data_IF_508867531521
#
_entry.id   IF_508867531521
#
_cell.length_a   1.000
_cell.length_b   1.000
_cell.length_c   1.000
_cell.angle_alpha   90.00
_cell.angle_beta   90.00
_cell.angle_gamma   90.00
#
_symmetry.space_group_name_H-M   'P 1'
#
loop_
_entity.id
_entity.type
_entity.pdbx_description
1 polymer ?
#
# COMPACT_ATOMS: atom_id res chain seq x y z
N UNK A 1 23.82 -11.76 24.42
CA UNK A 1 23.79 -11.55 22.77
C UNK A 1 22.50 -10.93 22.51
N UNK A 2 22.63 -10.01 21.12
CA UNK A 2 21.61 -9.37 20.92
C UNK A 2 21.46 -10.19 19.70
N UNK A 3 20.68 -8.69 18.73
CA UNK A 3 20.15 -9.07 17.23
C UNK A 3 21.23 -8.91 16.85
N UNK A 4 21.58 -7.52 17.23
CA UNK A 4 22.89 -7.04 16.34
C UNK A 4 24.51 -7.76 16.39
N UNK A 5 24.41 -8.61 17.23
CA UNK A 5 25.99 -9.16 18.14
C UNK A 5 25.47 -10.68 16.77
N UNK A 6 24.49 -10.94 16.84
CA UNK A 6 24.09 -12.33 16.03
C UNK A 6 24.26 -12.26 14.57
N UNK A 7 24.04 -10.70 13.87
CA UNK A 7 23.82 -10.39 12.29
C UNK A 7 25.65 -10.25 12.42
N UNK A 8 26.09 -9.56 13.43
CA UNK A 8 27.18 -9.65 12.96
C UNK A 8 28.38 -10.90 13.11
N UNK A 9 27.88 -12.05 13.69
CA UNK A 9 28.48 -13.32 13.70
C UNK A 9 28.57 -13.99 12.82
N UNK A 10 26.89 -13.56 12.34
CA UNK A 10 26.48 -14.55 11.08
C UNK A 10 27.34 -14.05 9.68
N UNK A 11 27.55 -12.96 9.28
CA UNK A 11 28.07 -12.05 8.62
C UNK A 11 30.18 -12.13 8.95
N UNK A 12 30.51 -12.46 9.71
CA UNK A 12 31.58 -13.17 10.05
C UNK A 12 32.10 -14.25 9.60
N UNK A 13 30.92 -15.33 9.56
CA UNK A 13 30.86 -16.68 9.42
C UNK A 13 30.69 -16.47 7.55
N UNK A 14 30.04 -15.42 6.49
CA UNK A 14 29.57 -15.59 5.32
C UNK A 14 30.52 -14.80 4.31
N UNK A 15 31.05 -15.63 3.48
CA UNK A 15 31.79 -15.18 2.58
C UNK A 15 30.98 -14.12 1.41
N UNK A 16 29.72 -14.38 1.37
CA UNK A 16 28.49 -13.55 0.86
C UNK A 16 27.97 -12.78 1.22
N UNK A 17 27.58 -11.55 0.79
CA UNK A 17 26.33 -10.77 1.79
C UNK A 17 24.86 -11.98 1.38
N UNK A 18 24.27 -11.36 2.47
CA UNK A 18 22.95 -12.30 2.85
C UNK A 18 22.49 -11.08 2.91
N UNK A 19 21.10 -11.83 3.18
CA UNK A 19 19.68 -11.43 3.30
C UNK A 19 19.47 -11.14 4.70
N UNK A 20 18.43 -10.43 4.97
CA UNK A 20 17.77 -10.66 6.38
C UNK A 20 17.54 -11.51 7.12
N UNK A 21 16.75 -12.44 6.39
CA UNK A 21 15.44 -13.79 6.67
C UNK A 21 17.24 -14.73 6.29
N UNK A 22 18.15 -15.41 5.74
CA UNK A 22 19.07 -15.90 5.58
C UNK A 22 19.73 -15.67 7.05
N UNK A 23 20.39 -14.56 7.44
CA UNK A 23 20.97 -14.11 8.66
C UNK A 23 20.20 -14.66 9.61
N UNK A 24 19.13 -14.23 9.98
CA UNK A 24 18.05 -14.44 11.09
C UNK A 24 18.12 -16.50 11.00
N UNK A 25 17.60 -16.71 9.72
CA UNK A 25 17.67 -18.47 9.92
C UNK A 25 18.57 -19.42 10.34
N UNK A 26 20.55 -18.32 10.10
CA UNK A 26 21.73 -18.83 10.15
C UNK A 26 21.62 -18.49 11.74
N UNK A 27 21.57 -17.81 12.22
CA UNK A 27 21.35 -17.14 13.79
C UNK A 27 20.98 -18.65 14.13
N UNK A 28 19.39 -19.02 13.75
CA UNK A 28 18.89 -19.66 14.43
C UNK A 28 19.71 -21.49 14.62
N UNK A 29 20.27 -21.66 13.11
CA UNK A 29 21.05 -22.77 13.36
C UNK A 29 22.34 -23.26 14.28
N UNK A 30 22.87 -22.11 14.26
CA UNK A 30 23.64 -21.61 15.52
C UNK A 30 23.78 -21.51 16.96
N UNK A 31 22.40 -21.39 16.88
CA UNK A 31 21.77 -21.27 18.51
C UNK A 31 21.83 -19.82 19.14
N UNK A 32 22.09 -18.94 18.30
CA UNK A 32 21.94 -17.71 18.75
C UNK A 32 20.56 -17.23 19.43
N UNK A 33 19.78 -17.38 18.55
CA UNK A 33 17.87 -17.62 19.37
C UNK A 33 18.29 -17.81 21.06
N UNK A 34 18.67 -18.67 21.17
CA UNK A 34 18.69 -18.95 22.52
C UNK A 34 19.32 -18.21 23.23
N UNK A 35 20.33 -18.14 22.91
CA UNK A 35 21.42 -16.91 23.39
C UNK A 35 20.95 -15.60 23.74
N UNK A 36 20.22 -15.10 22.84
CA UNK A 36 19.52 -14.05 22.75
C UNK A 36 18.23 -13.91 23.71
N UNK A 37 17.58 -14.94 24.26
CA UNK A 37 16.46 -15.29 24.68
C UNK A 37 17.26 -15.31 26.39
N UNK A 38 17.97 -16.04 26.51
CA UNK A 38 18.92 -15.97 27.37
C UNK A 38 19.33 -14.87 28.28
N UNK A 39 20.32 -14.41 27.26
CA UNK A 39 20.97 -12.53 27.82
C UNK A 39 19.50 -11.65 28.10
N UNK A 40 18.78 -11.71 27.56
CA UNK A 40 17.32 -10.97 27.40
C UNK A 40 16.59 -11.44 29.72
N UNK A 41 16.36 -12.73 29.08
CA UNK A 41 15.49 -13.06 30.65
C UNK A 41 16.90 -12.87 31.73
N UNK A 42 17.91 -12.69 31.81
CA UNK A 42 18.94 -12.17 32.55
C UNK A 42 18.90 -10.95 32.86
N UNK A 43 18.96 -9.71 31.78
CA UNK A 43 18.18 -8.76 32.06
C UNK A 43 16.85 -8.19 33.07
N UNK A 44 16.11 -8.85 32.21
CA UNK A 44 14.58 -8.66 32.87
C UNK A 44 14.14 -10.52 33.07
N UNK A 45 13.75 -10.59 34.40
CA UNK A 45 13.00 -11.89 33.77
C UNK A 45 12.08 -12.07 32.83
N UNK A 46 11.01 -10.95 32.93
CA UNK A 46 9.77 -10.93 32.05
C UNK A 46 10.21 -11.02 30.65
N UNK A 47 11.47 -10.94 30.10
CA UNK A 47 11.57 -10.75 28.58
C UNK A 47 11.24 -11.99 27.97
N UNK A 48 10.17 -11.46 26.88
CA UNK A 48 10.18 -12.08 26.08
C UNK A 48 10.06 -11.80 24.90
N UNK A 49 10.76 -12.91 23.56
CA UNK A 49 11.74 -13.06 22.62
C UNK A 49 10.70 -11.85 21.85
N UNK A 50 11.21 -11.06 20.61
CA UNK A 50 9.99 -10.49 19.58
C UNK A 50 9.53 -11.13 18.97
N UNK A 51 8.01 -10.74 18.55
CA UNK A 51 6.78 -12.05 17.97
C UNK A 51 7.33 -11.98 16.38
N UNK A 52 8.57 -10.91 16.00
CA UNK A 52 8.92 -10.65 14.93
C UNK A 52 10.52 -10.47 14.76
N UNK A 53 11.29 -11.84 14.80
CA UNK A 53 12.35 -11.58 15.75
C UNK A 53 13.76 -11.09 14.20
N UNK A 54 13.08 -11.33 12.62
CA UNK A 54 13.58 -10.46 11.66
C UNK A 54 13.65 -9.47 11.40
N UNK A 55 12.38 -8.70 11.73
CA UNK A 55 11.94 -7.47 12.14
C UNK A 55 12.85 -6.57 12.83
N UNK A 56 13.24 -7.00 14.11
CA UNK A 56 13.78 -7.07 15.35
C UNK A 56 15.47 -6.76 14.99
N UNK A 57 15.91 -7.59 13.96
CA UNK A 57 17.16 -7.82 13.69
C UNK A 57 17.45 -6.60 12.33
N UNK A 58 16.23 -6.51 11.34
CA UNK A 58 16.55 -5.65 10.86
C UNK A 58 16.51 -4.20 10.64
N UNK A 59 15.96 -3.43 12.27
CA UNK A 59 15.51 -2.80 13.10
C UNK A 59 17.20 -2.45 13.43
N UNK A 60 17.50 -3.42 13.81
CA UNK A 60 18.84 -3.02 14.90
C UNK A 60 20.17 -2.68 13.66
N UNK A 61 19.84 -3.43 12.59
CA UNK A 61 20.95 -3.10 11.23
C UNK A 61 20.59 -1.90 10.72
N UNK A 62 19.57 -1.70 10.49
CA UNK A 62 19.59 -0.16 9.52
C UNK A 62 19.38 1.21 10.44
N UNK A 63 19.16 0.91 12.21
CA UNK A 63 19.27 1.91 13.29
C UNK A 63 20.79 2.16 12.75
N UNK A 64 21.25 1.02 13.22
CA UNK A 64 23.10 1.09 13.07
C UNK A 64 23.53 2.40 11.86
N UNK A 65 23.19 1.65 10.60
CA UNK A 65 23.50 2.07 9.42
C UNK A 65 22.89 3.34 9.28
N UNK A 66 21.86 4.07 9.22
CA UNK A 66 21.10 5.18 9.41
C UNK A 66 22.21 6.33 10.43
N UNK A 67 22.29 6.14 11.69
CA UNK A 67 22.58 6.76 13.12
C UNK A 67 23.91 6.76 13.18
N UNK A 68 24.83 5.52 12.87
CA UNK A 68 26.32 5.26 13.15
C UNK A 68 27.01 5.32 12.09
N UNK A 69 26.83 6.42 11.13
CA UNK A 69 27.63 5.74 9.36
C UNK A 69 28.87 5.87 9.33
N UNK A 70 29.04 6.45 10.12
CA UNK A 70 31.02 6.04 10.25
C UNK A 70 31.31 5.46 10.42
N UNK A 71 30.66 4.82 11.94
CA UNK A 71 30.95 3.71 13.07
C UNK A 71 30.48 2.49 12.77
N UNK A 72 29.21 2.44 12.03
CA UNK A 72 28.84 1.02 11.57
C UNK A 72 29.63 0.67 10.98
N UNK A 73 29.85 -1.20 11.23
CA UNK A 73 30.41 -2.40 10.72
C UNK A 73 29.58 -2.64 9.32
N UNK A 74 27.96 -2.49 9.63
CA UNK A 74 27.39 -3.05 8.32
C UNK A 74 27.31 -2.37 6.82
N UNK A 75 27.43 -2.70 5.66
CA UNK A 75 27.16 -2.39 4.59
C UNK A 75 25.95 -3.17 3.82
N UNK A 76 24.76 -2.32 3.34
CA UNK A 76 23.81 -2.48 2.60
C UNK A 76 24.42 -2.71 1.07
N UNK A 77 24.53 -3.94 -0.08
CA UNK A 77 25.37 -4.17 -0.87
C UNK A 77 24.18 -5.01 -2.04
N UNK A 78 23.05 -5.02 -1.90
CA UNK A 78 21.92 -5.09 -2.70
C UNK A 78 20.50 -4.70 -2.17
N UNK A 79 19.52 -5.10 -3.56
CA UNK A 79 18.01 -5.37 -2.77
C UNK A 79 17.89 -6.15 -1.33
N UNK A 80 18.22 -5.65 -0.64
CA UNK A 80 18.25 -6.16 1.09
C UNK A 80 19.18 -7.15 1.21
N UNK A 81 20.35 -7.10 0.82
CA UNK A 81 21.69 -7.67 1.11
C UNK A 81 22.24 -7.04 1.95
N UNK A 82 23.08 -7.35 2.98
CA UNK A 82 23.80 -6.74 4.24
C UNK A 82 25.01 -7.52 3.84
N UNK A 83 26.29 -7.26 3.97
CA UNK A 83 27.68 -7.70 4.47
C UNK A 83 28.52 -6.68 5.66
N UNK A 84 29.62 -6.78 6.07
CA UNK A 84 30.40 -6.06 6.66
C UNK A 84 31.52 -5.33 5.71
N UNK A 85 31.77 -4.05 6.29
CA UNK A 85 32.68 -3.13 5.78
C UNK A 85 34.08 -3.75 5.74
N UNK A 86 34.21 -4.52 6.76
CA UNK A 86 35.68 -5.13 6.94
C UNK A 86 36.33 -6.35 5.48
N UNK A 87 34.90 -6.65 5.21
CA UNK A 87 35.10 -7.91 4.28
C UNK A 87 34.60 -7.08 2.70
N UNK A 88 34.77 -6.02 2.37
CA UNK A 88 34.57 -4.75 1.31
C UNK A 88 36.28 -5.09 0.52
N UNK A 89 36.79 -5.55 -0.64
CA UNK A 89 37.70 -5.21 -1.35
C UNK A 89 37.79 -4.88 -2.78
N UNK A 90 38.92 -4.51 -3.26
CA UNK A 90 38.91 -4.29 -4.86
C UNK A 90 37.91 -4.99 -5.45
N UNK A 91 37.94 -6.42 -5.53
CA UNK A 91 36.63 -7.63 -6.45
C UNK A 91 35.80 -7.39 -6.24
N UNK A 92 35.09 -6.98 -4.80
CA UNK A 92 33.38 -6.96 -4.86
C UNK A 92 33.46 -5.57 -4.69
N UNK A 93 33.44 -4.38 -4.85
CA UNK A 93 33.79 -2.83 -5.06
C UNK A 93 32.26 -2.74 -5.79
N UNK A 94 32.08 -3.52 -6.77
CA UNK A 94 31.10 -3.15 -7.70
C UNK A 94 29.85 -3.11 -7.16
N UNK A 95 29.45 -4.17 -6.14
CA UNK A 95 28.61 -4.86 -5.30
C UNK A 95 27.62 -3.22 -4.31
N UNK A 96 28.41 -1.87 -4.39
CA UNK A 96 27.83 -1.28 -3.33
C UNK A 96 27.36 -0.03 -4.50
N UNK A 97 27.85 0.05 -5.51
CA UNK A 97 27.72 0.93 -6.95
C UNK A 97 25.95 1.28 -7.46
N UNK A 98 25.07 0.15 -6.79
CA UNK A 98 23.85 -0.15 -7.50
C UNK A 98 22.91 0.63 -6.24
N UNK A 99 23.17 2.10 -5.88
CA UNK A 99 22.42 2.60 -4.51
C UNK A 99 21.74 3.61 -5.23
N UNK A 100 22.17 4.14 -6.82
CA UNK A 100 21.17 5.15 -7.16
C UNK A 100 20.05 4.77 -7.88
N UNK A 101 19.35 4.87 -7.49
CA UNK A 101 17.49 5.20 -7.63
C UNK A 101 16.96 4.13 -8.78
N UNK A 102 15.42 3.87 -8.07
CA UNK A 102 14.41 3.47 -8.86
C UNK A 102 13.92 2.02 -8.12
N UNK A 103 13.00 1.48 -8.17
CA UNK A 103 12.56 0.06 -7.70
C UNK A 103 12.17 -0.09 -6.29
N UNK A 104 11.62 0.40 -5.42
CA UNK A 104 10.80 0.22 -4.32
C UNK A 104 9.87 -0.41 -4.52
N UNK A 105 9.62 -1.65 -5.04
CA UNK A 105 8.35 -2.66 -4.77
C UNK A 105 8.71 -2.62 -3.25
N UNK A 106 7.86 -2.04 -2.75
CA UNK A 106 7.49 -2.54 -1.26
C UNK A 106 7.25 -3.93 -1.28
N UNK A 107 8.05 -4.93 -0.36
CA UNK A 107 7.54 -5.99 0.06
C UNK A 107 7.56 -6.53 1.00
N UNK A 108 6.50 -6.43 1.47
CA UNK A 108 5.98 -7.62 2.76
C UNK A 108 5.91 -9.17 2.86
N UNK A 109 6.95 -10.16 3.73
CA UNK A 109 6.45 -10.95 4.00
C UNK A 109 5.32 -11.17 4.82
N UNK A 110 4.72 -12.27 4.48
CA UNK A 110 3.43 -12.62 5.67
C UNK A 110 4.07 -14.14 6.09
N UNK A 111 3.79 -14.08 7.60
CA UNK A 111 4.47 -15.24 8.19
C UNK A 111 2.76 -16.64 8.26
N UNK A 112 2.11 -16.60 7.25
CA UNK A 112 1.30 -17.54 6.37
C UNK A 112 1.20 -17.94 5.49
N UNK A 113 2.65 -19.26 5.15
CA UNK A 113 2.77 -19.45 3.76
C UNK A 113 3.56 -18.33 3.04
N UNK A 114 4.90 -18.98 2.87
CA UNK A 114 5.95 -17.74 2.03
C UNK A 114 5.81 -17.36 0.83
N UNK A 115 4.35 -16.47 1.15
CA UNK A 115 4.29 -15.45 -0.39
C UNK A 115 4.76 -14.34 -0.32
N UNK A 116 5.07 -13.56 -1.19
CA UNK A 116 5.70 -12.30 -0.59
C UNK A 116 4.56 -11.39 -1.27
N UNK A 117 4.33 -10.47 -0.74
CA UNK A 117 2.98 -9.38 -0.76
C UNK A 117 3.30 -8.55 -1.95
N UNK A 118 2.67 -8.44 -3.16
CA UNK A 118 3.23 -6.96 -3.70
C UNK A 118 1.47 -6.05 -3.93
N UNK A 119 2.21 -4.33 -4.05
CA UNK A 119 0.71 -3.98 -4.06
C UNK A 119 -0.95 -4.27 -5.05
N UNK A 120 0.05 -4.89 -5.75
CA UNK A 120 -0.76 -5.78 -7.16
C UNK A 120 -2.04 -6.67 -6.08
N UNK A 121 -1.43 -7.05 -5.37
CA UNK A 121 -2.04 -8.23 -4.38
C UNK A 121 -2.97 -7.42 -3.61
N UNK A 122 -2.97 -6.24 -3.36
CA UNK A 122 -4.21 -5.50 -2.18
C UNK A 122 -5.63 -4.83 -3.00
N UNK A 123 -5.19 -5.29 -4.60
CA UNK A 123 -6.27 -5.18 -5.29
C UNK A 123 -7.39 -6.05 -4.61
N UNK A 124 -7.60 -7.30 -4.23
CA UNK A 124 -8.14 -8.45 -4.38
C UNK A 124 -9.06 -8.14 -2.83
N UNK A 125 -8.47 -7.44 -1.70
CA UNK A 125 -8.73 -7.57 -0.03
C UNK A 125 -9.95 -5.85 -0.31
N UNK A 126 -9.26 -5.18 -1.37
CA UNK A 126 -9.72 -3.56 -1.80
C UNK A 126 -11.13 -3.65 -1.99
N UNK A 127 -11.17 -4.89 -3.12
CA UNK A 127 -12.39 -5.07 -3.75
C UNK A 127 -13.73 -5.77 -3.20
N UNK A 128 -12.94 -6.24 -2.47
CA UNK A 128 -13.76 -7.12 -1.37
C UNK A 128 -14.90 -6.34 -0.28
N UNK A 129 -13.80 -5.45 -0.04
CA UNK A 129 -14.25 -4.60 1.02
C UNK A 129 -15.07 -2.87 0.17
N UNK A 130 -14.41 -2.75 -0.71
CA UNK A 130 -16.13 -1.79 -0.95
C UNK A 130 -16.83 -2.76 -1.72
N UNK A 131 -17.02 -3.72 -2.34
CA UNK A 131 -18.12 -4.73 -2.38
C UNK A 131 -19.38 -4.86 -1.26
N UNK A 132 -18.86 -4.85 -0.04
CA UNK A 132 -19.32 -5.09 1.04
C UNK A 132 -20.40 -3.85 1.44
N UNK A 133 -19.82 -2.55 0.78
CA UNK A 133 -20.46 -1.51 1.39
C UNK A 133 -21.10 -1.12 0.09
N UNK A 134 -21.50 -1.61 -0.89
CA UNK A 134 -22.01 -1.65 -2.00
C UNK A 134 -21.27 -0.16 -3.26
N UNK A 135 -20.10 -0.72 -3.23
CA UNK A 135 -19.02 0.39 -3.78
C UNK A 135 -18.92 -0.69 -5.04
N UNK A 136 -18.93 -0.25 -5.77
CA UNK A 136 -18.66 -0.85 -7.45
C UNK A 136 -17.49 -0.06 -8.20
N UNK A 137 -16.48 -1.37 -7.86
CA UNK A 137 -15.27 -0.86 -7.94
C UNK A 137 -14.15 -1.59 -9.83
N UNK A 138 -13.06 -1.16 -10.38
CA UNK A 138 -12.68 -1.46 -11.35
C UNK A 138 -11.07 -0.88 -11.04
N UNK A 139 -10.31 -2.25 -11.17
CA UNK A 139 -9.01 -1.85 -11.34
C UNK A 139 -8.48 -1.57 -12.68
N UNK A 140 -7.62 -0.21 -12.81
CA UNK A 140 -7.00 0.60 -13.82
C UNK A 140 -5.60 0.11 -13.85
N UNK A 141 -4.85 -0.11 -15.01
CA UNK A 141 -3.53 -0.35 -15.12
C UNK A 141 -2.90 0.69 -15.56
N UNK A 142 -2.16 1.58 -15.02
CA UNK A 142 -1.52 2.63 -15.52
C UNK A 142 -0.78 2.35 -16.99
N UNK A 143 -0.15 0.65 -16.96
CA UNK A 143 0.30 0.63 -18.07
C UNK A 143 -0.15 0.46 -19.33
N UNK A 144 -1.43 0.65 -19.55
CA UNK A 144 -2.73 0.39 -20.39
C UNK A 144 -2.85 1.53 -21.32
N UNK A 145 -1.89 2.69 -20.29
CA UNK A 145 -2.41 4.18 -20.95
C UNK A 145 -1.32 4.40 -22.50
N UNK A 146 -1.16 4.74 -23.18
CA UNK A 146 -0.66 5.33 -24.87
C UNK A 146 0.99 5.67 -24.11
N UNK A 147 2.16 4.91 -25.10
CA UNK A 147 2.73 5.29 -24.62
C UNK A 147 3.53 6.80 -25.15
N UNK A 148 2.88 7.28 -26.16
CA UNK A 148 3.29 8.80 -26.10
C UNK A 148 2.84 9.61 -25.10
N UNK A 149 2.44 9.38 -24.21
CA UNK A 149 2.04 10.17 -22.93
C UNK A 149 2.72 9.79 -21.49
N UNK A 150 3.74 8.27 -21.38
CA UNK A 150 4.34 8.32 -20.08
C UNK A 150 5.33 8.92 -20.37
N UNK A 151 5.90 9.73 -21.01
CA UNK A 151 7.10 10.29 -20.30
C UNK A 151 7.14 11.50 -20.27
N UNK A 152 5.60 12.11 -19.59
CA UNK A 152 5.46 13.14 -19.31
C UNK A 152 5.17 13.71 -18.08
N UNK A 153 4.18 12.57 -17.39
CA UNK A 153 3.86 12.58 -16.00
C UNK A 153 4.09 10.97 -15.60
N UNK A 154 4.71 11.45 -13.80
CA UNK A 154 5.19 10.29 -13.11
C UNK A 154 3.99 9.80 -12.58
N UNK A 155 2.60 10.72 -12.14
CA UNK A 155 1.49 10.81 -11.97
C UNK A 155 0.67 10.83 -12.55
N UNK A 156 -0.89 10.26 -12.52
CA UNK A 156 -1.75 10.54 -13.55
C UNK A 156 -2.64 9.30 -13.34
N UNK A 157 -2.65 8.51 -13.04
CA UNK A 157 -3.63 6.79 -12.99
C UNK A 157 -3.74 6.49 -11.81
N UNK A 158 -4.78 6.86 -11.08
CA UNK A 158 -5.22 5.67 -9.56
C UNK A 158 -5.28 4.38 -10.19
N UNK A 159 -5.25 3.62 -8.68
CA UNK A 159 -5.16 2.28 -8.76
C UNK A 159 -6.45 1.64 -9.07
N UNK A 160 -7.28 1.89 -8.51
CA UNK A 160 -8.57 1.48 -8.43
C UNK A 160 -9.48 2.29 -8.45
N UNK A 161 -10.38 2.93 -9.00
CA UNK A 161 -11.75 3.63 -9.59
C UNK A 161 -13.20 2.96 -9.11
N UNK A 162 -13.79 3.64 -8.31
CA UNK A 162 -15.10 2.66 -7.97
C UNK A 162 -16.73 4.12 -8.19
N UNK A 163 -17.63 3.56 -8.43
CA UNK A 163 -18.94 4.32 -7.90
C UNK A 163 -19.72 3.69 -6.61
N UNK A 164 -20.60 4.56 -6.37
CA UNK A 164 -21.82 3.94 -5.91
C UNK A 164 -22.94 5.02 -6.09
N UNK A 165 -24.01 3.99 -6.15
CA UNK A 165 -25.52 4.37 -6.02
C UNK A 165 -26.34 4.13 -5.03
N UNK A 166 -27.10 5.50 -4.52
CA UNK A 166 -28.02 5.65 -3.81
C UNK A 166 -29.08 5.02 -3.65
N UNK A 167 -29.34 3.93 -4.74
CA UNK A 167 -30.43 3.26 -5.18
C UNK A 167 -31.54 2.07 -3.78
N UNK A 168 -30.74 1.93 -2.62
CA UNK A 168 -30.85 1.43 -1.31
C UNK A 168 -31.89 2.67 -1.02
N UNK A 169 -32.03 3.86 -1.52
CA UNK A 169 -32.79 4.99 -0.79
C UNK A 169 -34.19 4.37 -0.95
N UNK A 170 -35.50 4.62 -0.35
CA UNK A 170 -36.76 4.56 -0.63
C UNK A 170 -36.98 5.42 -2.27
N UNK A 171 -37.31 5.02 -3.52
CA UNK A 171 -37.80 5.81 -4.45
C UNK A 171 -38.65 6.77 -4.72
N UNK A 172 -39.13 7.29 -3.34
CA UNK A 172 -40.08 8.39 -3.38
C UNK A 172 -39.56 9.48 -3.07
N UNK A 173 -38.29 9.05 -2.22
CA UNK A 173 -37.00 10.23 -1.63
C UNK A 173 -35.87 10.41 -2.64
N UNK A 174 -35.63 9.06 -3.51
CA UNK A 174 -35.00 9.25 -4.62
C UNK A 174 -35.24 9.93 -5.73
N UNK A 175 -36.67 10.36 -6.20
CA UNK A 175 -37.34 10.80 -7.04
C UNK A 175 -37.03 12.55 -6.21
N UNK A 176 -37.88 12.64 -4.90
CA UNK A 176 -37.17 13.97 -4.51
C UNK A 176 -35.83 14.81 -4.92
N UNK A 177 -35.42 13.80 -4.51
CA UNK A 177 -33.31 14.16 -4.41
C UNK A 177 -33.00 14.67 -5.88
N UNK A 178 -33.66 13.83 -6.87
CA UNK A 178 -33.74 14.25 -8.20
C UNK A 178 -34.04 15.57 -8.91
N UNK A 179 -35.17 15.82 -8.15
CA UNK A 179 -36.21 17.30 -8.39
C UNK A 179 -35.21 18.13 -7.64
N UNK A 180 -34.25 18.04 -6.60
CA UNK A 180 -33.64 19.05 -5.59
C UNK A 180 -32.36 18.98 -6.53
N UNK A 181 -31.82 17.92 -7.14
CA UNK A 181 -30.58 17.84 -7.55
C UNK A 181 -29.60 17.37 -6.71
N UNK A 182 -29.63 16.73 -5.70
CA UNK A 182 -29.13 16.13 -4.45
C UNK A 182 -28.32 14.71 -5.18
N UNK A 183 -26.96 14.44 -5.09
CA UNK A 183 -26.15 13.75 -5.34
C UNK A 183 -26.79 12.36 -5.17
N UNK A 184 -26.60 11.64 -5.92
CA UNK A 184 -27.40 9.89 -6.11
C UNK A 184 -26.75 9.27 -6.44
N UNK A 185 -25.24 9.59 -6.84
CA UNK A 185 -24.14 8.74 -7.53
C UNK A 185 -22.81 9.09 -6.97
N UNK A 186 -21.78 8.36 -6.61
CA UNK A 186 -20.77 9.17 -6.18
C UNK A 186 -19.59 8.48 -6.85
N UNK A 187 -18.38 9.00 -7.44
CA UNK A 187 -17.25 8.18 -7.79
C UNK A 187 -16.40 8.34 -7.06
N UNK A 188 -15.22 7.48 -6.64
CA UNK A 188 -14.40 7.49 -5.66
C UNK A 188 -13.00 6.89 -6.17
N UNK A 189 -11.58 7.35 -5.91
CA UNK A 189 -10.74 6.89 -6.83
C UNK A 189 -9.77 6.53 -5.58
N UNK A 190 -8.73 5.21 -5.37
CA UNK A 190 -7.79 4.67 -4.40
C UNK A 190 -6.32 4.54 -4.87
N UNK A 191 -5.63 4.95 -4.19
CA UNK A 191 -4.47 4.50 -4.36
C UNK A 191 -3.79 3.30 -3.37
N UNK A 192 -3.20 2.62 -3.74
CA UNK A 192 -3.03 1.43 -2.78
C UNK A 192 -1.37 1.77 -2.58
N UNK A 193 -0.60 1.22 -1.10
CA UNK A 193 0.42 0.89 -0.75
C UNK A 193 0.54 -0.03 -0.01
N UNK A 194 1.76 -0.19 0.09
CA UNK A 194 2.04 -1.86 1.46
C UNK A 194 2.28 -1.19 2.98
N UNK A 195 3.03 -0.38 3.18
CA UNK A 195 3.20 0.33 4.24
C UNK A 195 3.22 1.89 3.86
N UNK A 196 2.53 2.10 4.57
CA UNK A 196 2.60 3.96 5.10
C UNK A 196 3.54 4.03 6.78
N UNK A 197 4.43 4.91 6.04
CA UNK A 197 5.60 5.34 7.74
C UNK A 197 5.80 6.82 7.04
N UNK A 198 6.44 7.37 8.42
CA UNK A 198 6.65 9.29 8.61
C UNK A 198 7.51 9.14 7.47
N UNK A 199 8.65 8.44 6.85
CA UNK A 199 9.14 8.41 5.76
C UNK A 199 8.57 8.54 4.15
N UNK A 200 7.77 8.46 3.63
CA UNK A 200 7.10 7.73 2.34
C UNK A 200 5.32 8.47 2.15
N UNK A 201 5.21 8.59 3.89
CA UNK A 201 3.88 9.59 3.81
C UNK A 201 3.74 10.46 2.77
N UNK A 202 4.29 11.22 3.10
CA UNK A 202 4.33 12.74 2.06
C UNK A 202 4.45 12.65 0.72
N UNK A 203 5.03 11.89 0.28
CA UNK A 203 4.94 11.48 -1.18
C UNK A 203 3.78 10.46 -1.12
N UNK A 204 3.48 8.75 -0.37
CA UNK A 204 2.26 8.41 -0.57
C UNK A 204 0.96 9.69 -0.74
N UNK A 205 0.53 10.22 -0.28
CA UNK A 205 -0.33 11.10 0.06
C UNK A 205 -0.48 12.22 -0.81
N UNK A 206 0.35 12.96 -1.76
CA UNK A 206 0.70 13.58 -2.88
C UNK A 206 0.11 13.05 -3.83
N UNK A 207 0.99 11.44 -4.14
CA UNK A 207 0.84 10.76 -5.00
C UNK A 207 -0.84 10.74 -5.34
N UNK A 208 -1.27 10.05 -3.78
CA UNK A 208 -3.44 9.77 -4.08
C UNK A 208 -4.08 10.88 -4.38
N UNK A 209 -3.39 12.13 -3.69
CA UNK A 209 -4.26 13.35 -4.21
C UNK A 209 -4.10 13.70 -5.47
N UNK A 210 -3.10 13.46 -6.30
CA UNK A 210 -2.83 13.56 -7.77
C UNK A 210 -3.65 12.45 -8.82
N UNK A 211 -3.16 11.46 -8.28
CA UNK A 211 -4.22 10.25 -9.20
C UNK A 211 -5.41 10.78 -8.83
N UNK A 212 -5.90 10.61 -7.75
CA UNK A 212 -7.50 10.31 -7.41
C UNK A 212 -8.41 11.69 -6.97
N UNK A 213 -7.56 13.16 -6.56
CA UNK A 213 -8.05 14.60 -6.43
C UNK A 213 -9.25 14.71 -7.60
N UNK A 214 -9.65 14.01 -8.82
CA UNK A 214 -10.83 14.28 -9.75
C UNK A 214 -11.87 13.77 -9.33
N UNK A 215 -11.95 12.67 -8.17
CA UNK A 215 -13.21 12.54 -7.82
C UNK A 215 -13.93 12.63 -6.40
N UNK A 216 -15.18 12.29 -6.61
CA UNK A 216 -15.92 12.71 -5.48
C UNK A 216 -14.80 12.81 -3.75
N UNK A 217 -14.57 11.19 -3.72
CA UNK A 217 -13.34 10.84 -2.59
C UNK A 217 -12.04 10.47 -3.59
N UNK A 218 -11.21 11.08 -2.48
CA UNK A 218 -9.55 10.21 -2.69
C UNK A 218 -9.42 9.63 -1.59
N UNK A 219 -8.75 8.47 -2.04
CA UNK A 219 -8.04 7.40 -1.02
C UNK A 219 -6.31 6.81 -0.99
N UNK A 220 -6.24 7.05 0.09
CA UNK A 220 -4.95 6.51 0.25
C UNK A 220 -5.19 5.40 1.32
N UNK A 221 -4.79 3.96 0.37
CA UNK A 221 -5.27 2.54 1.19
C UNK A 221 -3.60 2.21 1.10
N UNK A 222 -3.55 1.92 2.92
CA UNK A 222 -2.34 0.97 3.02
C UNK A 222 -2.61 -0.32 3.88
N UNK A 223 -1.69 -1.69 4.23
CA UNK A 223 -1.65 -2.45 4.38
C UNK A 223 -0.90 -2.47 5.88
N UNK A 224 -0.36 -1.95 5.91
CA UNK A 224 0.57 -1.22 7.41
C UNK A 224 0.46 -0.17 8.14
N UNK A 225 0.12 0.42 8.75
CA UNK A 225 0.40 1.66 8.96
C UNK A 225 0.55 1.27 10.88
N UNK A 226 1.38 1.41 11.18
CA UNK A 226 1.58 1.82 12.95
C UNK A 226 0.66 2.64 13.38
N UNK A 227 -0.26 2.37 14.10
CA UNK A 227 -1.60 3.48 14.60
C UNK A 227 -0.60 3.96 16.03
N UNK A 228 -0.14 3.52 16.45
CA UNK A 228 0.90 4.23 17.28
C UNK A 228 2.15 4.60 17.44
N UNK A 229 2.77 4.92 16.17
CA UNK A 229 3.20 6.04 16.18
C UNK A 229 2.77 7.28 15.62
N UNK A 230 2.72 8.07 17.05
CA UNK A 230 2.38 9.25 17.34
C UNK A 230 2.83 10.66 16.11
N UNK A 231 3.83 10.49 16.13
CA UNK A 231 4.20 11.38 15.02
C UNK A 231 3.29 11.22 13.44
N UNK A 232 3.42 9.83 13.24
CA UNK A 232 2.80 9.73 12.01
C UNK A 232 1.08 9.51 11.80
N UNK A 233 0.56 9.22 12.85
CA UNK A 233 -0.83 9.47 12.43
C UNK A 233 -1.11 11.28 12.98
N UNK A 234 -0.33 12.05 13.38
CA UNK A 234 -0.41 13.43 13.66
C UNK A 234 -0.32 14.14 12.46
N UNK A 235 1.06 13.79 11.40
CA UNK A 235 1.42 14.71 10.49
C UNK A 235 -0.29 13.61 9.24
N UNK A 236 -0.15 12.16 8.99
CA UNK A 236 -1.81 12.08 8.55
C UNK A 236 -2.98 12.84 8.83
N UNK A 237 -3.20 13.31 10.06
CA UNK A 237 -4.01 13.81 10.18
C UNK A 237 -4.13 15.19 9.93
N UNK A 238 -2.93 16.08 9.75
CA UNK A 238 -2.43 17.37 9.58
C UNK A 238 -2.90 17.42 8.32
N UNK A 239 -2.10 16.40 6.95
CA UNK A 239 -2.52 16.18 5.74
C UNK A 239 -3.81 16.22 5.35
N UNK A 240 -4.70 15.30 5.66
CA UNK A 240 -6.07 15.04 5.89
C UNK A 240 -6.80 16.50 6.05
N UNK A 241 -6.76 16.89 7.09
CA UNK A 241 -7.31 18.51 7.49
C UNK A 241 -7.05 18.98 6.46
N UNK A 242 -5.85 19.54 5.51
CA UNK A 242 -5.68 20.24 4.67
C UNK A 242 -6.06 19.83 3.16
N UNK A 243 -5.57 18.41 2.90
CA UNK A 243 -5.97 18.20 1.43
C UNK A 243 -7.11 17.25 1.28
N UNK A 244 -7.53 16.66 2.41
CA UNK A 244 -8.82 15.85 2.53
C UNK A 244 -8.55 14.59 1.52
N UNK A 245 -7.55 13.69 1.98
CA UNK A 245 -7.61 12.57 1.09
C UNK A 245 -7.95 11.81 2.16
N UNK A 246 -8.43 10.76 2.02
CA UNK A 246 -8.78 9.88 3.09
C UNK A 246 -8.21 8.57 3.35
N UNK A 247 -8.01 7.97 4.66
CA UNK A 247 -7.01 6.55 5.05
C UNK A 247 -7.89 5.63 5.33
N UNK A 248 -7.81 4.55 4.93
CA UNK A 248 -7.82 2.95 4.98
C UNK A 248 -7.00 2.57 5.26
N UNK A 249 -6.68 1.69 6.45
CA UNK A 249 -6.16 0.42 6.74
C UNK A 249 -6.69 -0.63 6.29
N UNK A 250 -6.10 -1.45 5.43
CA UNK A 250 -6.28 -2.55 4.58
C UNK A 250 -6.06 -3.75 5.35
N UNK A 251 -7.05 -4.58 5.76
CA UNK A 251 -6.75 -5.83 6.43
C UNK A 251 -6.77 -7.01 5.10
N UNK A 252 -5.46 -7.83 4.45
CA UNK A 252 -5.53 -7.97 3.47
C UNK A 252 -6.01 -9.61 3.93
N UNK A 253 -6.31 -10.03 4.62
CA UNK A 253 -6.67 -11.26 5.03
C UNK A 253 -8.03 -11.49 5.51
N UNK A 254 -8.47 -10.28 6.29
CA UNK A 254 -9.77 -10.23 6.25
C UNK A 254 -10.51 -8.73 5.82
N UNK A 255 -11.00 -8.67 4.50
CA UNK A 255 -11.05 -7.55 4.14
C UNK A 255 -12.37 -6.72 4.89
N UNK A 256 -13.45 -7.44 5.70
CA UNK A 256 -14.54 -6.80 6.47
C UNK A 256 -13.62 -6.19 7.86
N UNK A 257 -12.72 -6.36 7.93
CA UNK A 257 -12.17 -5.74 9.07
C UNK A 257 -10.88 -4.70 9.11
N UNK A 258 -11.16 -4.01 8.05
CA UNK A 258 -10.38 -3.22 7.63
C UNK A 258 -10.94 -1.61 7.56
N UNK A 259 -10.43 -0.94 8.32
CA UNK A 259 -10.94 0.60 9.11
C UNK A 259 -10.41 1.37 8.38
N UNK A 260 -11.77 2.58 8.25
CA UNK A 260 -11.40 4.21 7.99
C UNK A 260 -10.32 4.85 9.16
N UNK A 261 -9.28 5.13 8.92
CA UNK A 261 -8.43 5.76 9.55
C UNK A 261 -9.06 7.42 9.62
N UNK A 262 -9.06 8.10 8.58
CA UNK A 262 -9.71 9.33 8.11
C UNK A 262 -10.17 9.40 6.95
N UNK A 263 -11.63 10.13 7.31
CA UNK A 263 -12.68 10.26 6.23
C UNK A 263 -12.44 10.94 5.00
N UNK A 264 -12.23 10.70 3.82
CA UNK A 264 -12.00 11.28 2.44
C UNK A 264 -12.75 12.77 2.99
N UNK A 265 -11.99 13.82 2.84
CA UNK A 265 -13.02 15.14 2.05
C UNK A 265 -13.95 15.03 0.90
N UNK A 266 -15.27 15.25 1.11
CA UNK A 266 -16.04 14.75 -0.28
C UNK A 266 -16.11 16.14 -1.16
N UNK A 267 -15.94 15.75 -2.25
CA UNK A 267 -15.58 17.24 -3.48
C UNK A 267 -17.16 17.41 -4.41
N UNK A 268 -18.02 18.58 -4.30
CA UNK A 268 -19.27 18.32 -4.99
C UNK A 268 -18.85 18.54 -6.61
N UNK A 269 -17.54 19.19 -6.56
CA UNK A 269 -17.26 19.39 -8.31
C UNK A 269 -16.39 18.20 -8.12
N UNK A 270 -16.57 17.58 -9.50
CA UNK A 270 -15.39 16.69 -10.12
C UNK A 270 -14.27 17.56 -11.13
N UNK A 271 -13.19 16.51 -11.48
CA UNK A 271 -12.23 17.24 -12.28
C UNK A 271 -12.51 17.07 -13.72
N UNK A 272 -13.38 17.80 -14.61
CA UNK A 272 -13.11 16.99 -15.92
C UNK A 272 -12.41 17.22 -16.97
N UNK A 273 -11.30 18.15 -16.43
CA UNK A 273 -9.86 17.81 -17.71
C UNK A 273 -9.23 16.76 -17.41
N UNK A 274 -9.32 16.27 -15.93
CA UNK A 274 -8.70 15.39 -15.59
C UNK A 274 -9.18 14.24 -15.94
N UNK A 275 -10.74 13.71 -15.50
CA UNK A 275 -11.56 13.02 -16.33
C UNK A 275 -11.28 12.38 -17.76
N UNK A 276 -10.95 13.80 -18.48
CA UNK A 276 -11.29 13.79 -20.23
C UNK A 276 -9.56 13.18 -20.06
N UNK A 277 -8.80 13.53 -19.66
CA UNK A 277 -7.66 12.93 -19.43
C UNK A 277 -7.76 11.40 -19.30
N UNK A 278 -8.16 10.90 -18.02
CA UNK A 278 -7.89 9.24 -17.74
C UNK A 278 -8.85 8.79 -18.76
N UNK A 279 -9.77 9.26 -19.87
CA UNK A 279 -10.03 8.69 -20.91
C UNK A 279 -9.25 8.01 -22.10
N UNK A 280 -8.23 8.47 -22.14
CA UNK A 280 -7.13 7.71 -22.85
C UNK A 280 -6.94 6.53 -22.45
N UNK A 281 -7.45 6.40 -21.04
CA UNK A 281 -7.17 4.49 -21.05
C UNK A 281 -8.60 3.72 -20.99
N UNK A 282 -8.30 2.92 -22.03
CA UNK A 282 -9.59 2.46 -22.39
C UNK A 282 -10.16 1.51 -21.11
N UNK A 283 -9.59 1.10 -20.33
CA UNK A 283 -10.63 0.53 -18.72
C UNK A 283 -11.14 1.36 -18.20
N UNK A 284 -10.34 3.08 -18.56
CA UNK A 284 -11.39 4.02 -17.60
C UNK A 284 -12.59 4.16 -18.18
N UNK A 285 -12.29 4.36 -19.80
CA UNK A 285 -13.45 4.69 -20.70
C UNK A 285 -14.94 4.10 -20.55
N UNK A 286 -13.98 2.52 -20.34
CA UNK A 286 -15.00 1.72 -20.53
C UNK A 286 -15.88 1.49 -18.88
N UNK A 287 -14.96 2.02 -17.94
CA UNK A 287 -16.24 1.71 -16.55
C UNK A 287 -17.01 3.12 -16.81
N UNK A 288 -16.36 4.26 -17.24
CA UNK A 288 -17.53 5.58 -17.31
C UNK A 288 -18.79 5.11 -18.09
N UNK A 289 -18.63 4.49 -19.21
CA UNK A 289 -19.37 3.93 -20.12
C UNK A 289 -20.61 2.44 -19.41
N UNK A 290 -20.14 2.04 -18.95
CA UNK A 290 -20.68 1.44 -17.71
C UNK A 290 -21.82 1.82 -16.79
N UNK A 291 -21.31 2.74 -15.98
CA UNK A 291 -21.92 3.84 -15.17
C UNK A 291 -22.75 4.47 -15.87
N UNK A 292 -22.41 5.30 -16.98
CA UNK A 292 -23.53 5.77 -17.99
C UNK A 292 -24.54 5.00 -17.92
N UNK A 293 -24.69 3.62 -18.68
CA UNK A 293 -25.38 2.67 -18.84
C UNK A 293 -26.72 2.17 -17.81
N UNK A 294 -26.10 2.18 -16.12
CA UNK A 294 -26.48 2.07 -15.24
C UNK A 294 -27.58 3.63 -15.06
N UNK A 295 -26.97 4.81 -14.96
CA UNK A 295 -27.86 5.66 -14.54
C UNK A 295 -28.82 5.87 -15.73
N UNK A 296 -28.76 5.62 -17.02
CA UNK A 296 -29.86 5.76 -17.80
C UNK A 296 -30.88 4.50 -18.09
N UNK A 297 -30.92 3.35 -17.25
CA UNK A 297 -31.26 2.28 -17.14
C UNK A 297 -32.44 2.32 -15.98
N UNK A 298 -33.77 1.59 -16.15
CA UNK A 298 -34.96 1.81 -15.40
C UNK A 298 -34.32 1.33 -14.34
N UNK A 299 -34.87 1.63 -13.10
CA UNK A 299 -34.65 0.82 -11.79
C UNK A 299 -34.43 -0.71 -11.51
N UNK A 300 -35.96 -1.23 -12.12
CA UNK A 300 -35.75 -2.66 -12.55
C UNK A 300 -34.66 -3.32 -12.93
N UNK A 301 -34.07 -2.39 -14.27
CA UNK A 301 -32.88 -2.94 -14.85
C UNK A 301 -31.79 -2.80 -14.34
N UNK A 302 -31.69 -1.75 -13.78
CA UNK A 302 -30.52 -1.27 -13.10
C UNK A 302 -29.51 -2.56 -12.22
N UNK A 303 -30.63 -3.43 -11.02
CA UNK A 303 -30.14 -4.53 -10.61
C UNK A 303 -29.35 -5.04 -11.18
N UNK A 304 -30.52 -5.91 -13.02
CA UNK A 304 -29.82 -6.42 -13.46
C UNK A 304 -28.42 -6.25 -14.58
N UNK A 305 -28.35 -5.04 -14.73
CA UNK A 305 -26.84 -4.57 -15.05
C UNK A 305 -25.97 -4.83 -14.56
N UNK A 306 -26.11 -4.46 -13.30
CA UNK A 306 -24.90 -4.57 -12.11
C UNK A 306 -24.86 -5.87 -12.05
N UNK A 307 -25.76 -6.46 -11.39
CA UNK A 307 -25.10 -8.41 -11.44
C UNK A 307 -25.14 -8.47 -12.90
N UNK A 308 -25.16 -8.09 -13.77
CA UNK A 308 -24.19 -8.96 -15.32
C UNK A 308 -22.59 -8.41 -15.17
N UNK A 309 -22.84 -7.06 -15.22
CA UNK A 309 -21.24 -6.41 -15.03
C UNK A 309 -20.40 -6.90 -14.28
N UNK A 310 -20.84 -7.48 -12.28
CA UNK A 310 -20.16 -8.15 -11.89
C UNK A 310 -19.68 -9.91 -12.59
N UNK A 311 -21.28 -10.52 -12.85
CA UNK A 311 -21.02 -12.05 -13.34
C UNK A 311 -19.77 -11.78 -14.57
N UNK A 312 -19.40 -10.87 -15.16
CA UNK A 312 -18.50 -10.71 -16.58
C UNK A 312 -17.43 -9.92 -16.08
N UNK A 313 -17.61 -10.18 -14.57
CA UNK A 313 -16.08 -9.41 -14.09
C UNK A 313 -15.63 -7.99 -14.59
N UNK A 314 -16.60 -7.60 -14.98
CA UNK A 314 -16.38 -6.14 -15.39
C UNK A 314 -16.27 -5.14 -13.50
N UNK A 315 -16.88 -5.29 -13.18
CA UNK A 315 -17.04 -4.84 -11.82
C UNK A 315 -16.34 -5.45 -10.47
N UNK A 316 -15.95 -5.00 -9.73
CA UNK A 316 -15.54 -5.74 -8.51
C UNK A 316 -14.76 -6.66 -8.93
N UNK A 317 -14.07 -7.19 -10.22
CA UNK A 317 -12.87 -7.93 -9.91
C UNK A 317 -11.18 -7.22 -10.54
N UNK A 318 -10.35 -7.58 -9.67
CA UNK A 318 -9.14 -7.44 -9.22
C UNK A 318 -8.34 -7.41 -10.89
N UNK A 319 -8.66 -7.90 -11.44
CA UNK A 319 -8.27 -8.11 -12.93
C UNK A 319 -8.53 -7.39 -13.86
#
# INVERSE_FOLDING_TARGET
MTYYDAAKKVLEQSDVPMRLNEIWEKSCELGYDKQIEETGKKKNSDFQMSKTPITSLASSIYTDIKYNPDTTIFVKVGRGEFFLKSKINSSNQNLINNTNEEDTDDIIVNNSANKKILEEDLHIPLTKYLYSMKIYSKTINANATDVNLKGKMKWGTPDIIAVTFKDYINKSVLKLFNYINLPTTELYAYELKLKLTLGNLTEYYFQALSNSGWANEAWLVAMEINENDIDLMEEIKRLNQSFGVGIIRLDYNNPEDSEILFSAKKRNNLDIDTMHKLCYNRQFQDFINDVNEILEAKDKSKNHIISSLINSKRFNNPN
#
